data_IF_095130024436
#
_entry.id   IF_095130024436
#
_cell.length_a   1.000
_cell.length_b   1.000
_cell.length_c   1.000
_cell.angle_alpha   90.00
_cell.angle_beta   90.00
_cell.angle_gamma   90.00
#
_symmetry.space_group_name_H-M   'P 1'
#
loop_
_entity.id
_entity.type
_entity.pdbx_description
1 polymer ?
#
# COMPACT_ATOMS: atom_id res chain seq x y z
N UNK A 1 15.07 7.61 -5.59
CA UNK A 1 15.49 6.29 -6.02
C UNK A 1 15.86 5.63 -5.09
N UNK A 2 15.06 4.78 -4.74
CA UNK A 2 15.91 3.96 -3.89
C UNK A 2 17.50 2.95 -4.27
N UNK A 3 18.17 2.00 -3.13
CA UNK A 3 19.38 1.24 -4.28
C UNK A 3 18.86 0.63 -4.76
N UNK A 4 17.30 -0.16 -4.62
CA UNK A 4 16.66 -1.03 -6.07
C UNK A 4 16.24 -0.28 -7.22
N UNK A 5 16.45 1.22 -7.54
CA UNK A 5 15.88 1.57 -8.53
C UNK A 5 14.56 2.24 -8.27
N UNK A 6 13.98 2.30 -7.45
CA UNK A 6 12.35 2.00 -6.84
C UNK A 6 12.00 3.79 -7.00
N UNK A 7 11.13 4.33 -7.16
CA UNK A 7 10.85 6.09 -6.74
C UNK A 7 10.58 5.66 -5.41
N UNK A 8 10.31 6.56 -4.25
CA UNK A 8 10.19 6.71 -3.78
C UNK A 8 9.31 7.72 -2.83
N UNK A 9 8.37 8.34 -2.40
CA UNK A 9 8.09 9.43 -2.23
C UNK A 9 6.66 9.83 -1.43
N UNK A 10 5.71 11.00 -1.86
CA UNK A 10 4.37 11.06 -1.70
C UNK A 10 3.61 10.76 -2.56
N UNK A 11 2.18 10.03 -2.73
CA UNK A 11 1.65 10.00 -3.64
C UNK A 11 0.83 11.31 -4.26
N UNK A 12 1.04 12.24 -2.99
CA UNK A 12 0.97 13.77 -3.45
C UNK A 12 1.43 14.74 -4.30
N UNK A 13 3.01 14.15 -4.46
CA UNK A 13 3.99 14.75 -5.39
C UNK A 13 3.83 14.00 -6.52
N UNK A 14 3.56 12.56 -6.90
CA UNK A 14 3.37 11.98 -7.90
C UNK A 14 2.89 10.45 -7.79
N UNK A 15 3.62 9.61 -8.27
CA UNK A 15 3.31 8.16 -8.21
C UNK A 15 4.29 7.48 -8.40
N UNK A 16 5.13 7.53 -7.17
CA UNK A 16 6.32 6.31 -7.07
C UNK A 16 5.60 5.06 -6.75
N UNK A 17 6.69 4.33 -7.05
CA UNK A 17 6.94 2.96 -6.62
C UNK A 17 6.44 2.65 -5.14
N UNK A 18 7.08 3.51 -4.34
CA UNK A 18 6.96 3.33 -2.79
C UNK A 18 5.99 4.27 -2.21
N UNK A 19 5.10 4.52 -1.92
CA UNK A 19 4.59 5.71 -1.52
C UNK A 19 4.43 5.32 0.02
N UNK A 20 4.72 6.78 0.59
CA UNK A 20 5.61 6.78 2.01
C UNK A 20 4.05 7.02 2.75
N UNK A 21 3.79 6.47 3.52
CA UNK A 21 2.85 6.00 4.64
C UNK A 21 3.12 6.66 6.38
N UNK A 22 2.48 6.63 7.35
CA UNK A 22 2.79 6.86 8.64
C UNK A 22 1.53 5.68 9.00
N UNK A 23 2.47 4.46 9.67
CA UNK A 23 1.95 3.40 10.42
C UNK A 23 1.47 3.70 11.09
N UNK A 24 0.36 2.55 11.74
CA UNK A 24 -0.26 2.88 13.14
C UNK A 24 0.19 3.02 14.54
N UNK A 25 1.34 2.42 14.38
CA UNK A 25 2.54 2.78 15.21
C UNK A 25 3.07 4.20 15.13
N UNK A 26 3.16 5.01 14.57
CA UNK A 26 3.44 6.56 14.17
C UNK A 26 5.03 6.71 13.43
N UNK A 27 5.36 5.15 13.25
CA UNK A 27 6.38 4.94 12.49
C UNK A 27 5.97 5.16 10.64
N UNK A 28 6.97 6.18 10.46
CA UNK A 28 6.76 6.83 8.74
C UNK A 28 7.69 5.69 8.12
N UNK A 29 7.13 4.80 7.17
CA UNK A 29 7.57 3.89 6.26
C UNK A 29 7.13 3.93 5.26
N UNK A 30 7.43 3.21 3.81
CA UNK A 30 6.83 2.77 2.44
C UNK A 30 6.15 1.63 2.34
N UNK A 31 4.98 1.63 1.20
CA UNK A 31 4.52 0.58 1.07
C UNK A 31 4.45 0.17 -0.32
N UNK A 32 4.56 -0.45 -1.25
CA UNK A 32 4.17 -0.96 -2.31
C UNK A 32 2.92 -0.11 -3.22
N UNK A 33 2.93 0.52 -4.23
CA UNK A 33 1.70 1.03 -5.03
C UNK A 33 0.79 -0.37 -5.23
N UNK A 34 1.02 -1.63 -5.27
CA UNK A 34 0.94 -2.62 -5.77
C UNK A 34 0.57 -3.54 -4.94
N UNK A 35 0.71 -3.39 -3.79
CA UNK A 35 0.06 -3.84 -2.37
C UNK A 35 -1.27 -2.80 -2.41
N UNK A 36 -1.52 -1.67 -2.25
CA UNK A 36 -1.76 -0.59 -1.93
C UNK A 36 -3.67 -0.75 -3.37
N UNK A 37 -3.11 -0.89 -4.39
CA UNK A 37 -4.04 -0.93 -5.45
C UNK A 37 -4.47 -2.36 -5.95
N UNK A 38 -3.43 -3.31 -5.45
CA UNK A 38 -3.33 -4.86 -6.62
C UNK A 38 -2.07 -4.38 -7.68
N UNK A 39 -2.53 -5.49 -8.52
CA UNK A 39 -1.98 -5.55 -9.81
C UNK A 39 -2.55 -4.51 -10.30
N UNK A 40 -2.22 -3.73 -11.92
CA UNK A 40 -2.77 -2.79 -12.36
C UNK A 40 -4.03 -3.91 -13.35
N UNK A 41 -5.45 -3.32 -12.48
CA UNK A 41 -6.18 -3.92 -13.82
C UNK A 41 -6.33 -3.64 -15.22
N UNK A 42 -6.14 -4.83 -16.08
CA UNK A 42 -6.21 -4.33 -17.50
C UNK A 42 -7.84 -4.27 -18.10
N UNK A 43 -8.76 -4.38 -16.93
CA UNK A 43 -10.13 -4.64 -17.53
C UNK A 43 -11.01 -4.38 -16.56
N UNK A 44 -12.20 -4.00 -16.89
CA UNK A 44 -13.17 -3.14 -15.62
C UNK A 44 -13.32 -4.61 -14.97
N UNK A 45 -13.61 -5.78 -15.32
CA UNK A 45 -13.94 -6.70 -14.94
C UNK A 45 -12.92 -6.81 -13.17
N UNK A 46 -11.65 -6.73 -13.68
CA UNK A 46 -10.53 -7.24 -12.53
C UNK A 46 -10.54 -6.14 -11.74
N UNK A 47 -10.76 -4.57 -11.87
CA UNK A 47 -10.73 -3.61 -11.42
C UNK A 47 -12.23 -3.85 -10.41
N UNK A 48 -13.29 -4.00 -11.10
CA UNK A 48 -14.78 -4.16 -9.55
C UNK A 48 -14.26 -5.40 -8.88
N UNK A 49 -13.26 -7.19 -9.22
CA UNK A 49 -13.17 -7.91 -8.23
C UNK A 49 -11.76 -7.25 -7.20
N UNK A 50 -10.89 -6.29 -8.10
CA UNK A 50 -9.72 -5.26 -7.14
C UNK A 50 -10.47 -4.72 -5.87
N UNK A 51 -11.02 -4.05 -6.34
CA UNK A 51 -12.41 -2.68 -5.56
C UNK A 51 -12.93 -3.68 -4.32
N UNK A 52 -13.89 -5.00 -4.71
CA UNK A 52 -14.19 -5.85 -3.80
C UNK A 52 -13.30 -6.34 -2.70
N UNK A 53 -12.19 -7.17 -3.24
CA UNK A 53 -11.26 -7.70 -2.47
C UNK A 53 -10.84 -6.89 -1.67
N UNK A 54 -10.32 -5.21 -2.14
CA UNK A 54 -9.67 -4.08 -1.08
C UNK A 54 -10.79 -3.76 -0.01
N UNK A 55 -12.03 -4.02 -0.02
CA UNK A 55 -13.24 -3.96 0.82
C UNK A 55 -12.93 -5.14 2.08
N UNK A 56 -12.32 -6.10 1.76
CA UNK A 56 -12.56 -7.35 2.25
C UNK A 56 -11.52 -7.33 3.71
N UNK A 57 -11.18 -6.07 3.61
CA UNK A 57 -9.99 -6.25 5.13
C UNK A 57 -8.44 -7.00 4.27
N UNK A 58 -7.60 -6.46 4.51
CA UNK A 58 -6.55 -6.80 3.97
C UNK A 58 -5.19 -6.63 4.68
N UNK A 59 -4.10 -6.97 5.17
CA UNK A 59 -2.85 -6.27 5.81
C UNK A 59 -1.69 -6.20 5.07
N UNK A 60 -1.27 -5.13 5.39
CA UNK A 60 -0.54 -4.45 3.91
C UNK A 60 0.75 -3.80 4.60
N UNK A 61 2.53 -4.62 4.61
CA UNK A 61 3.24 -4.64 4.91
C UNK A 61 3.96 -3.30 4.66
N UNK A 62 4.21 -2.43 6.15
CA UNK A 62 5.27 -0.98 5.70
C UNK A 62 6.33 -1.84 5.86
N UNK A 63 7.34 -1.10 4.83
CA UNK A 63 8.71 -1.09 4.82
C UNK A 63 9.79 -0.15 5.15
N UNK A 64 11.02 0.00 5.40
CA UNK A 64 11.88 1.41 4.95
C UNK A 64 11.93 1.53 3.83
N UNK A 65 12.66 2.77 3.47
CA UNK A 65 13.18 3.30 2.33
C UNK A 65 13.69 2.72 1.35
N UNK A 66 13.93 1.67 1.85
CA UNK A 66 14.80 0.57 0.57
C UNK A 66 13.45 -0.84 0.35
N UNK A 67 12.69 -0.43 0.97
CA UNK A 67 11.62 -1.29 0.40
C UNK A 67 11.54 -2.71 1.18
N UNK A 68 12.37 -2.83 1.78
CA UNK A 68 13.12 -4.76 1.78
C UNK A 68 13.22 -4.76 3.25
N UNK A 69 13.18 -3.90 4.40
CA UNK A 69 13.14 -4.23 5.72
C UNK A 69 11.64 -3.81 6.03
N UNK A 70 10.97 -5.35 6.68
CA UNK A 70 9.47 -4.82 7.63
C UNK A 70 9.47 -4.22 8.38
N UNK A 71 9.23 -3.21 8.53
CA UNK A 71 8.89 -2.09 9.78
C UNK A 71 7.69 -1.98 10.87
N UNK A 72 6.95 -1.89 9.85
CA UNK A 72 5.16 -2.08 10.73
C UNK A 72 4.27 -2.92 9.48
N UNK A 73 3.28 -2.33 9.72
CA UNK A 73 1.96 -3.54 9.08
C UNK A 73 0.87 -2.05 9.69
N UNK A 74 -0.21 -2.66 8.53
CA UNK A 74 -1.24 -1.69 8.54
C UNK A 74 -1.98 -2.17 8.04
N UNK A 75 -3.79 -2.66 8.70
CA UNK A 75 -4.37 -3.07 8.37
C UNK A 75 -5.76 -1.94 7.34
N UNK A 76 -5.90 -2.33 6.30
CA UNK A 76 -6.95 -1.47 5.13
C UNK A 76 -7.95 -2.58 4.30
N UNK A 77 -9.00 -1.64 4.80
CA UNK A 77 -10.19 -2.41 4.58
C UNK A 77 -10.99 -3.06 5.77
N UNK A 78 -12.07 -3.56 6.03
CA UNK A 78 -12.88 -4.19 6.79
C UNK A 78 -13.94 -2.76 7.38
N UNK A 79 -14.95 -2.75 6.87
CA UNK A 79 -15.94 -2.55 8.10
C UNK A 79 -15.82 -2.89 9.25
N UNK A 80 -15.52 -2.13 10.40
CA UNK A 80 -15.54 -2.64 11.81
C UNK A 80 -17.18 -2.69 12.08
N UNK A 81 -17.57 -3.81 11.97
CA UNK A 81 -19.28 -4.13 12.38
C UNK A 81 -19.35 -4.21 13.75
N UNK A 82 -18.29 -3.12 14.30
CA UNK A 82 -19.22 -2.57 16.07
C UNK A 82 -20.04 -1.38 16.17
N UNK A 83 -21.13 -1.56 15.45
CA UNK A 83 -22.49 -1.00 16.34
C UNK A 83 -23.84 -1.74 16.72
#
# INVERSE_FOLDING_TARGET
MNSHGLSYGSSADGDPDLVRVLGPTGITGFVYKTDLNGPEATTREEAAAQEQAQHAGRTIPVYDVEGTTLIDTFFVGGIDSTS
#
